data_IF_289500747457
#
_entry.id   IF_289500747457
#
_cell.length_a   1.000
_cell.length_b   1.000
_cell.length_c   1.000
_cell.angle_alpha   90.00
_cell.angle_beta   90.00
_cell.angle_gamma   90.00
#
_symmetry.space_group_name_H-M   'P 1'
#
loop_
_entity.id
_entity.type
_entity.pdbx_description
1 polymer ?
#
# COMPACT_ATOMS: atom_id res chain seq x y z
N UNK A 1 -55.88 3.06 -10.04
CA UNK A 1 -54.63 4.07 -10.03
C UNK A 1 -53.34 4.19 -9.50
N UNK A 2 -52.67 4.18 -9.97
CA UNK A 2 -50.96 4.20 -9.60
C UNK A 2 -50.82 3.09 -8.76
N UNK A 3 -49.84 2.29 -9.43
CA UNK A 3 -48.77 1.33 -8.72
C UNK A 3 -47.56 2.13 -8.87
N UNK A 4 -46.91 2.27 -7.76
CA UNK A 4 -45.18 2.83 -7.53
C UNK A 4 -44.15 2.47 -8.14
N UNK A 5 -44.57 2.96 -9.56
CA UNK A 5 -42.80 2.78 -10.16
C UNK A 5 -41.63 2.48 -9.47
N UNK A 6 -40.99 1.40 -8.97
CA UNK A 6 -39.57 1.35 -8.73
C UNK A 6 -38.75 1.51 -9.39
N UNK A 7 -38.08 3.17 -9.09
CA UNK A 7 -36.97 4.15 -9.89
C UNK A 7 -36.11 3.30 -10.01
N UNK A 8 -35.59 2.62 -10.62
CA UNK A 8 -34.51 1.76 -11.04
C UNK A 8 -33.50 2.86 -11.12
N UNK A 9 -33.47 3.10 -10.59
CA UNK A 9 -31.94 4.27 -10.41
C UNK A 9 -30.81 3.96 -10.91
N UNK A 10 -30.82 4.02 -12.43
CA UNK A 10 -29.70 3.93 -13.12
C UNK A 10 -27.89 3.60 -12.13
N UNK A 11 -26.97 2.41 -12.50
CA UNK A 11 -26.02 2.33 -12.14
C UNK A 11 -25.51 3.53 -11.69
N UNK A 12 -25.61 4.43 -12.85
CA UNK A 12 -24.42 5.55 -12.74
C UNK A 12 -24.54 6.75 -11.90
N UNK A 13 -26.32 6.64 -12.03
CA UNK A 13 -26.58 7.79 -10.57
C UNK A 13 -26.20 7.62 -9.20
N UNK A 14 -25.70 6.26 -9.28
CA UNK A 14 -25.49 5.55 -7.95
C UNK A 14 -23.79 5.63 -7.67
N UNK A 15 -23.16 6.41 -8.33
CA UNK A 15 -21.39 6.89 -8.15
C UNK A 15 -21.53 8.77 -7.80
N UNK A 16 -20.73 8.66 -7.06
CA UNK A 16 -20.47 10.19 -7.07
C UNK A 16 -20.04 10.82 -8.45
N UNK A 17 -20.33 11.80 -8.54
CA UNK A 17 -19.76 12.63 -9.81
C UNK A 17 -18.56 12.55 -10.30
N UNK A 18 -17.87 13.23 -8.74
CA UNK A 18 -16.70 13.49 -9.17
C UNK A 18 -15.87 12.33 -9.10
N UNK A 19 -16.22 11.26 -8.44
CA UNK A 19 -15.60 9.54 -8.39
C UNK A 19 -15.75 9.22 -9.76
N UNK A 20 -16.84 9.75 -10.49
CA UNK A 20 -17.03 8.64 -11.68
C UNK A 20 -16.62 9.81 -12.77
N UNK A 21 -16.53 10.51 -12.76
CA UNK A 21 -15.40 11.78 -13.94
C UNK A 21 -13.89 11.42 -13.41
N UNK A 22 -13.55 10.97 -12.34
CA UNK A 22 -11.93 10.62 -12.18
C UNK A 22 -11.64 9.38 -13.12
N UNK A 23 -12.64 7.92 -12.57
CA UNK A 23 -12.85 7.01 -13.69
C UNK A 23 -13.11 7.09 -14.55
N UNK A 24 -13.75 7.79 -15.44
CA UNK A 24 -13.56 7.69 -16.95
C UNK A 24 -12.75 8.31 -17.17
N UNK A 25 -11.81 9.50 -16.85
CA UNK A 25 -10.74 10.00 -17.40
C UNK A 25 -9.10 9.23 -16.84
N UNK A 26 -9.53 8.93 -15.73
CA UNK A 26 -7.89 8.30 -15.12
C UNK A 26 -7.66 6.56 -15.58
N UNK A 27 -9.18 6.27 -15.50
CA UNK A 27 -9.37 4.44 -15.58
C UNK A 27 -9.46 3.73 -16.66
N UNK A 28 -10.99 4.70 -17.31
CA UNK A 28 -11.53 3.87 -18.35
C UNK A 28 -11.06 4.42 -19.95
N UNK A 29 -10.66 5.67 -19.75
CA UNK A 29 -10.36 6.36 -21.01
C UNK A 29 -11.97 7.08 -21.48
N UNK A 30 -12.84 6.58 -21.19
CA UNK A 30 -14.56 6.52 -21.79
C UNK A 30 -15.02 8.47 -21.14
N UNK A 31 -15.57 8.97 -22.24
CA UNK A 31 -16.71 9.87 -21.88
C UNK A 31 -17.69 9.87 -21.23
N UNK A 32 -17.98 10.70 -20.15
CA UNK A 32 -18.98 10.50 -19.51
C UNK A 32 -20.50 10.27 -19.92
N UNK A 33 -20.31 10.76 -21.41
CA UNK A 33 -21.60 10.51 -22.10
C UNK A 33 -21.64 9.54 -22.69
N UNK A 34 -20.58 8.90 -23.03
CA UNK A 34 -20.29 7.02 -23.33
C UNK A 34 -20.68 6.25 -22.46
N UNK A 35 -21.06 6.66 -21.73
CA UNK A 35 -21.23 5.57 -20.58
C UNK A 35 -22.45 5.04 -20.09
N UNK A 36 -22.43 3.64 -20.40
CA UNK A 36 -23.77 2.30 -20.10
C UNK A 36 -23.92 1.77 -18.86
N UNK A 37 -24.70 2.04 -18.43
CA UNK A 37 -25.09 0.94 -16.96
C UNK A 37 -24.53 -0.56 -17.32
N UNK A 38 -24.40 -1.27 -18.36
CA UNK A 38 -24.14 -2.19 -18.50
C UNK A 38 -22.23 -2.30 -18.66
N UNK A 39 -21.79 -1.10 -19.01
CA UNK A 39 -20.24 -0.97 -19.17
C UNK A 39 -19.70 -0.62 -17.26
N UNK A 40 -20.70 -0.17 -16.85
CA UNK A 40 -20.48 0.12 -14.98
C UNK A 40 -20.52 -1.14 -14.35
N UNK A 41 -21.55 -1.87 -14.99
CA UNK A 41 -21.73 -3.13 -13.96
C UNK A 41 -20.70 -4.34 -14.59
N UNK A 42 -20.04 -4.45 -15.84
CA UNK A 42 -18.68 -5.00 -16.06
C UNK A 42 -17.59 -4.96 -15.25
N UNK A 43 -17.48 -3.36 -15.17
CA UNK A 43 -16.68 -2.71 -14.42
C UNK A 43 -16.52 -3.18 -12.87
N UNK A 44 -17.82 -3.15 -12.01
CA UNK A 44 -17.98 -3.60 -10.50
C UNK A 44 -17.85 -5.04 -10.84
N UNK A 45 -18.30 -6.03 -11.71
CA UNK A 45 -17.90 -7.25 -11.80
C UNK A 45 -16.17 -7.60 -11.94
N UNK A 46 -15.60 -6.33 -12.40
CA UNK A 46 -14.01 -6.97 -12.82
C UNK A 46 -13.20 -6.85 -11.41
N UNK A 47 -14.00 -5.96 -10.75
CA UNK A 47 -13.52 -5.29 -9.17
C UNK A 47 -13.36 -6.34 -8.21
N UNK A 48 -14.57 -6.56 -8.12
CA UNK A 48 -15.16 -7.87 -7.80
C UNK A 48 -14.17 -8.94 -7.57
N UNK A 49 -14.35 -9.64 -8.93
CA UNK A 49 -13.43 -10.75 -9.24
C UNK A 49 -11.38 -10.66 -8.61
N UNK A 50 -11.04 -9.11 -9.23
CA UNK A 50 -9.73 -8.96 -8.68
C UNK A 50 -9.74 -9.12 -7.28
N UNK A 51 -10.77 -8.68 -6.33
CA UNK A 51 -10.58 -8.70 -4.83
C UNK A 51 -11.09 -10.08 -4.50
N UNK A 52 -11.65 -10.68 -5.16
CA UNK A 52 -11.67 -12.76 -4.91
C UNK A 52 -10.25 -13.10 -4.98
N UNK A 53 -9.81 -12.96 -5.97
CA UNK A 53 -8.65 -13.08 -6.18
C UNK A 53 -6.85 -12.45 -5.45
N UNK A 54 -7.58 -11.81 -4.88
CA UNK A 54 -6.30 -10.92 -3.57
C UNK A 54 -5.70 -10.08 -4.58
N UNK A 55 -6.43 -9.58 -5.70
CA UNK A 55 -5.21 -8.49 -6.66
C UNK A 55 -5.73 -7.11 -6.18
N UNK A 56 -5.34 -6.40 -4.75
CA UNK A 56 -5.96 -4.89 -4.83
C UNK A 56 -4.67 -4.05 -3.70
N UNK A 57 -4.56 -3.25 -3.49
CA UNK A 57 -5.45 -1.73 -4.15
C UNK A 57 -4.81 -0.76 -5.18
N UNK A 58 -5.32 -0.54 -6.40
CA UNK A 58 -5.44 0.52 -6.39
C UNK A 58 -6.16 1.73 -6.28
N UNK A 59 -6.91 1.79 -4.77
CA UNK A 59 -7.50 3.02 -4.21
C UNK A 59 -6.79 3.62 -3.92
N UNK A 60 -5.01 3.81 -3.35
CA UNK A 60 -4.97 5.48 -3.19
C UNK A 60 -4.36 5.61 -4.26
N UNK A 61 -4.13 5.15 -5.53
CA UNK A 61 -4.16 6.34 -6.62
C UNK A 61 -5.15 6.71 -7.13
N UNK A 62 -6.30 6.01 -7.32
CA UNK A 62 -7.42 6.93 -7.48
C UNK A 62 -8.24 7.59 -6.65
N UNK A 63 -7.68 8.00 -5.56
CA UNK A 63 -7.82 8.87 -4.50
C UNK A 63 -6.65 10.17 -4.59
N UNK A 64 -5.68 9.76 -5.24
CA UNK A 64 -4.99 11.03 -5.69
C UNK A 64 -5.64 11.48 -6.46
N UNK A 65 -6.14 10.91 -7.95
CA UNK A 65 -6.60 11.39 -9.21
C UNK A 65 -7.81 12.17 -8.78
N UNK A 66 -8.38 11.55 -7.63
CA UNK A 66 -9.75 12.22 -7.42
C UNK A 66 -9.73 13.18 -7.04
N UNK A 67 -8.64 13.40 -5.74
CA UNK A 67 -8.20 14.91 -5.02
C UNK A 67 -7.83 15.72 -6.21
N UNK A 68 -6.78 15.08 -6.78
CA UNK A 68 -6.16 16.48 -7.77
C UNK A 68 -7.85 17.32 -8.74
N UNK A 69 -8.14 15.98 -9.32
CA UNK A 69 -10.04 16.51 -10.31
C UNK A 69 -10.80 17.18 -9.62
N UNK A 70 -10.83 16.84 -7.83
CA UNK A 70 -11.76 17.69 -7.04
C UNK A 70 -10.95 19.30 -7.25
N UNK A 71 -9.68 19.52 -7.02
CA UNK A 71 -9.28 21.00 -6.67
C UNK A 71 -9.49 21.28 -8.06
N UNK A 72 -8.95 20.83 -8.66
CA UNK A 72 -8.90 21.67 -10.46
C UNK A 72 -10.35 22.07 -11.12
N UNK A 73 -11.93 21.50 -10.59
CA UNK A 73 -12.79 21.72 -10.52
C UNK A 73 -13.59 22.81 -9.39
N UNK A 74 -12.79 22.43 -8.02
CA UNK A 74 -13.28 23.58 -7.34
C UNK A 74 -12.48 24.84 -7.30
N UNK A 75 -11.53 25.30 -7.95
CA UNK A 75 -11.12 26.35 -8.26
C UNK A 75 -11.61 26.93 -9.49
N UNK A 76 -12.24 25.85 -10.47
CA UNK A 76 -12.51 26.41 -12.19
C UNK A 76 -11.39 26.72 -12.81
N UNK A 77 -10.59 25.84 -12.60
CA UNK A 77 -9.21 25.26 -13.41
C UNK A 77 -9.77 24.10 -14.47
N UNK A 78 -10.96 23.62 -14.87
CA UNK A 78 -10.75 22.85 -15.85
C UNK A 78 -10.83 22.93 -17.20
N UNK A 79 -10.95 24.47 -17.65
CA UNK A 79 -10.84 24.86 -18.70
C UNK A 79 -9.20 25.08 -19.03
N UNK A 80 -8.40 24.92 -18.23
CA UNK A 80 -7.19 25.63 -18.32
C UNK A 80 -6.35 23.93 -18.54
N UNK A 81 -6.93 22.91 -18.32
CA UNK A 81 -6.10 21.67 -18.76
C UNK A 81 -6.78 20.88 -20.01
N UNK A 82 -7.72 22.02 -20.81
CA UNK A 82 -8.17 20.84 -21.64
C UNK A 82 -7.11 21.34 -22.91
N UNK A 83 -7.48 20.68 -23.90
CA UNK A 83 -6.55 20.50 -25.01
C UNK A 83 -5.28 20.16 -24.67
N UNK A 84 -4.35 20.02 -25.80
CA UNK A 84 -2.84 19.31 -25.65
C UNK A 84 -2.06 19.63 -24.84
N UNK A 85 -2.21 20.76 -24.88
CA UNK A 85 -1.56 21.65 -24.07
C UNK A 85 -1.43 21.66 -22.29
N UNK A 86 -3.03 21.76 -21.90
CA UNK A 86 -3.46 21.67 -20.74
C UNK A 86 -3.30 20.11 -20.17
N UNK A 87 -3.54 18.76 -21.08
CA UNK A 87 -2.93 17.90 -20.52
C UNK A 87 -1.75 17.66 -20.74
N UNK A 88 -1.27 18.59 -21.30
CA UNK A 88 0.36 18.19 -20.69
C UNK A 88 0.95 18.85 -19.25
N UNK A 89 -0.13 19.94 -18.82
CA UNK A 89 0.45 20.44 -17.58
C UNK A 89 -0.27 19.99 -16.37
N UNK A 90 -1.66 19.07 -16.87
CA UNK A 90 -2.43 18.06 -16.07
C UNK A 90 -1.23 16.97 -15.51
N UNK A 91 -0.83 16.70 -16.22
CA UNK A 91 0.02 14.98 -16.31
C UNK A 91 1.34 15.49 -15.36
N UNK A 92 1.79 17.25 -16.11
CA UNK A 92 3.03 17.44 -14.59
C UNK A 92 2.36 17.63 -13.46
N UNK A 93 1.49 18.46 -13.07
CA UNK A 93 0.88 18.45 -11.74
C UNK A 93 0.60 17.24 -10.87
N UNK A 94 0.04 16.60 -11.97
CA UNK A 94 -0.14 15.02 -11.26
C UNK A 94 0.66 14.23 -10.67
N UNK A 95 1.86 14.48 -11.59
CA UNK A 95 3.26 13.43 -11.68
C UNK A 95 4.10 14.44 -10.36
N UNK A 96 3.87 15.87 -10.27
CA UNK A 96 4.52 16.63 -8.85
C UNK A 96 3.71 16.08 -7.70
N UNK A 97 2.63 16.01 -7.55
CA UNK A 97 1.22 16.21 -6.89
C UNK A 97 2.06 14.29 -5.95
N UNK A 98 2.76 13.25 -6.63
CA UNK A 98 3.02 12.01 -6.07
C UNK A 98 3.61 12.42 -4.80
N UNK A 99 3.46 11.39 -3.87
CA UNK A 99 4.88 10.84 -3.33
C UNK A 99 6.35 10.67 -3.81
N UNK A 100 7.28 11.47 -3.24
CA UNK A 100 8.59 11.68 -3.94
C UNK A 100 8.86 10.10 -3.96
N UNK A 101 9.18 9.61 -3.80
CA UNK A 101 10.14 7.83 -3.76
C UNK A 101 8.74 7.46 -5.21
N UNK A 102 7.81 7.49 -5.53
CA UNK A 102 6.57 6.96 -6.45
C UNK A 102 6.52 8.06 -7.70
N UNK A 103 7.25 9.69 -7.31
CA UNK A 103 7.58 10.58 -8.18
C UNK A 103 8.84 10.37 -8.85
N UNK A 104 9.67 9.71 -8.29
CA UNK A 104 11.24 9.70 -8.57
C UNK A 104 11.05 7.95 -10.22
N UNK A 105 10.53 6.82 -9.47
CA UNK A 105 10.42 5.62 -10.33
C UNK A 105 9.36 6.47 -11.56
N UNK A 106 8.54 7.26 -11.39
CA UNK A 106 7.49 7.27 -12.56
C UNK A 106 8.05 8.38 -13.52
N UNK A 107 8.64 8.99 -12.73
CA UNK A 107 9.93 10.35 -13.82
C UNK A 107 10.85 9.44 -14.63
N UNK A 108 11.31 8.60 -14.33
CA UNK A 108 12.69 7.59 -14.85
C UNK A 108 11.82 6.81 -15.83
N UNK A 109 10.66 6.09 -14.97
CA UNK A 109 10.02 5.14 -16.56
C UNK A 109 9.29 5.70 -17.33
N UNK A 110 9.18 7.66 -17.28
CA UNK A 110 8.77 8.25 -18.06
C UNK A 110 9.78 8.19 -19.18
N UNK A 111 11.04 8.85 -18.64
CA UNK A 111 12.08 9.62 -19.45
C UNK A 111 13.07 8.12 -20.54
N UNK A 112 12.66 7.16 -19.58
CA UNK A 112 13.22 5.83 -20.19
C UNK A 112 12.88 5.36 -21.16
N UNK A 113 11.08 4.94 -21.14
CA UNK A 113 10.52 4.04 -21.88
C UNK A 113 8.89 4.31 -22.13
N UNK A 114 8.71 5.39 -21.16
CA UNK A 114 7.03 5.65 -21.69
C UNK A 114 6.96 7.18 -21.76
N UNK A 115 7.71 7.96 -23.02
CA UNK A 115 7.48 9.42 -22.90
C UNK A 115 6.13 9.54 -23.13
N UNK A 116 5.66 8.84 -23.95
CA UNK A 116 4.13 9.04 -24.43
C UNK A 116 2.88 9.41 -22.83
N UNK A 117 3.45 8.65 -21.64
CA UNK A 117 2.95 9.47 -20.62
C UNK A 117 2.64 10.39 -20.07
N UNK A 118 3.30 11.08 -20.85
CA UNK A 118 3.05 12.86 -20.67
C UNK A 118 2.15 13.46 -21.46
N UNK A 119 1.45 12.54 -21.85
CA UNK A 119 0.43 13.72 -23.25
C UNK A 119 -0.76 13.14 -23.27
N UNK A 120 -1.31 11.86 -21.91
CA UNK A 120 -2.39 11.12 -21.41
C UNK A 120 -2.87 10.81 -20.47
N UNK A 121 -3.42 11.25 -19.50
CA UNK A 121 -3.92 11.31 -17.89
C UNK A 121 -3.99 9.94 -17.88
N UNK A 122 -4.79 8.92 -18.87
CA UNK A 122 -5.11 7.31 -19.09
C UNK A 122 -4.05 6.88 -18.82
N UNK A 123 -2.93 6.96 -19.74
CA UNK A 123 -1.33 6.27 -19.95
C UNK A 123 -0.49 6.79 -18.97
N UNK A 124 -0.74 8.24 -17.89
CA UNK A 124 0.07 8.25 -16.72
C UNK A 124 -0.77 7.99 -15.94
N UNK A 125 -2.60 7.58 -15.45
CA UNK A 125 -2.49 6.80 -14.34
C UNK A 125 -2.30 5.20 -14.09
N UNK A 126 -2.19 4.36 -15.22
CA UNK A 126 -1.93 2.86 -15.49
C UNK A 126 -0.18 3.17 -15.10
N UNK A 127 0.26 3.86 -15.49
CA UNK A 127 1.86 4.07 -15.05
C UNK A 127 1.94 4.06 -13.72
N UNK A 128 1.35 4.92 -13.09
CA UNK A 128 1.21 5.51 -11.40
C UNK A 128 0.72 4.07 -10.82
N UNK A 129 -0.36 3.16 -11.19
CA UNK A 129 -1.23 2.24 -10.95
C UNK A 129 0.45 0.93 -10.86
N UNK A 130 0.76 0.90 -11.90
CA UNK A 130 2.19 -0.02 -11.67
C UNK A 130 3.32 0.39 -10.66
N UNK A 131 3.72 1.39 -11.10
CA UNK A 131 4.84 1.63 -10.13
C UNK A 131 4.25 1.61 -8.27
N UNK A 132 3.05 1.93 -8.43
CA UNK A 132 2.59 1.78 -7.25
C UNK A 132 2.66 0.53 -6.62
N UNK A 133 2.05 -0.51 -7.17
CA UNK A 133 2.17 -2.02 -7.02
C UNK A 133 3.07 -2.69 -7.18
N UNK A 134 4.20 -2.05 -7.85
CA UNK A 134 5.85 -2.74 -7.46
C UNK A 134 6.20 -1.88 -6.46
N UNK A 135 6.20 -1.08 -5.79
CA UNK A 135 6.64 -0.52 -4.56
C UNK A 135 6.21 -1.38 -3.29
N UNK A 136 4.81 -1.45 -3.62
CA UNK A 136 4.40 -2.30 -2.49
C UNK A 136 4.59 -3.84 -1.87
N UNK A 137 4.82 -3.91 -3.50
CA UNK A 137 5.24 -6.07 -3.43
C UNK A 137 6.53 -6.05 -3.19
N UNK A 138 7.36 -4.76 -3.38
CA UNK A 138 8.97 -4.53 -2.75
C UNK A 138 9.16 -4.32 -1.40
N UNK A 139 8.14 -3.12 -0.98
CA UNK A 139 8.44 -3.28 0.29
C UNK A 139 7.82 -4.43 1.40
N UNK A 140 6.85 -5.19 0.86
CA UNK A 140 5.93 -6.37 2.15
C UNK A 140 7.72 -7.44 1.30
N UNK A 141 8.32 -7.63 0.15
CA UNK A 141 9.51 -8.45 0.28
C UNK A 141 11.00 -7.70 0.95
N UNK A 142 10.78 -6.71 1.62
CA UNK A 142 11.87 -6.30 2.35
C UNK A 142 11.48 -6.60 3.60
N UNK A 143 10.33 -6.41 3.88
CA UNK A 143 9.85 -6.89 5.14
C UNK A 143 9.85 -8.46 5.78
N UNK A 144 10.12 -9.11 4.84
CA UNK A 144 10.26 -10.44 4.52
C UNK A 144 11.85 -10.92 5.29
N UNK A 145 12.41 -10.26 4.06
CA UNK A 145 13.77 -10.07 4.34
C UNK A 145 14.79 -9.80 5.45
N UNK A 146 13.98 -8.46 6.21
CA UNK A 146 14.40 -8.56 7.40
C UNK A 146 14.10 -8.93 8.51
N UNK A 147 14.47 -10.07 8.65
CA UNK A 147 13.39 -11.16 9.55
C UNK A 147 13.95 -10.66 11.28
N UNK A 148 13.21 -10.56 12.05
CA UNK A 148 12.63 -10.12 13.66
C UNK A 148 14.53 -9.69 13.89
N UNK A 149 14.36 -8.61 14.15
CA UNK A 149 15.85 -8.34 14.87
C UNK A 149 15.84 -8.87 16.38
N UNK A 150 16.57 -9.77 16.26
CA UNK A 150 16.65 -10.33 17.92
C UNK A 150 16.98 -8.61 19.27
N UNK A 151 15.56 -9.50 19.79
CA UNK A 151 15.18 -8.41 21.04
C UNK A 151 16.81 -8.58 21.73
N UNK A 152 17.42 -7.71 21.45
CA UNK A 152 18.82 -7.54 22.25
C UNK A 152 17.95 -7.46 24.34
N UNK A 153 17.87 -8.85 25.00
CA UNK A 153 17.90 -8.64 26.13
C UNK A 153 18.34 -7.37 26.77
N UNK A 154 17.83 -6.67 27.40
CA UNK A 154 18.81 -5.93 28.52
C UNK A 154 19.05 -6.80 29.43
N UNK A 155 20.57 -6.72 29.44
CA UNK A 155 21.15 -7.79 30.59
C UNK A 155 21.13 -7.45 31.59
N UNK A 156 20.01 -7.86 32.53
CA UNK A 156 20.17 -7.34 33.95
C UNK A 156 21.04 -7.43 35.07
N UNK A 157 21.81 -6.79 35.76
CA UNK A 157 22.68 -7.46 36.77
C UNK A 157 22.06 -6.40 37.77
N UNK A 158 22.59 -6.46 38.98
CA UNK A 158 23.62 -7.93 39.35
C UNK A 158 22.75 -8.94 40.47
N UNK A 159 23.28 -9.87 41.10
CA UNK A 159 23.42 -10.85 41.63
C UNK A 159 22.79 -10.62 43.48
N UNK A 160 21.79 -11.33 43.85
CA UNK A 160 21.67 -11.00 45.49
C UNK A 160 22.97 -11.88 45.90
N UNK A 161 23.16 -11.47 46.90
CA UNK A 161 24.28 -12.03 48.10
C UNK A 161 23.39 -12.80 48.94
N UNK A 162 23.44 -13.85 49.02
CA UNK A 162 23.23 -14.86 49.94
C UNK A 162 23.74 -15.08 51.33
N UNK A 163 23.65 -14.21 52.04
CA UNK A 163 24.30 -14.38 53.42
C UNK A 163 23.71 -15.58 54.37
N UNK A 164 24.07 -16.43 54.33
CA UNK A 164 24.44 -17.68 55.39
C UNK A 164 25.52 -17.36 56.59
N UNK A 165 24.82 -17.08 57.44
CA UNK A 165 25.63 -16.50 58.58
C UNK A 165 26.09 -18.21 59.37
N UNK A 166 27.42 -17.81 59.61
CA UNK A 166 27.45 -19.15 60.57
C UNK A 166 27.20 -19.75 61.89
N UNK A 167 27.00 -20.74 61.90
CA UNK A 167 27.04 -21.07 63.11
C UNK A 167 27.92 -22.51 63.41
N UNK A 168 29.04 -21.94 63.99
CA UNK A 168 30.59 -23.41 64.41
C UNK A 168 29.93 -24.17 65.11
N UNK A 169 30.92 -25.06 64.69
CA UNK A 169 31.26 -26.40 66.27
C UNK A 169 32.36 -27.08 65.55
N UNK A 170 33.52 -26.42 65.78
CA UNK A 170 35.01 -27.36 65.44
C UNK A 170 34.81 -29.13 65.96
N UNK A 171 35.69 -29.34 65.66
CA UNK A 171 37.09 -29.80 65.15
C UNK A 171 37.92 -31.42 63.98
N UNK A 172 39.45 -31.33 63.86
CA UNK A 172 39.50 -32.02 63.00
C UNK A 172 40.16 -33.50 63.39
N UNK A 173 39.77 -34.85 62.39
CA UNK A 173 41.26 -35.32 62.20
C UNK A 173 41.14 -36.25 60.47
N UNK A 174 42.59 -36.01 60.85
CA UNK A 174 43.07 -36.79 59.24
C UNK A 174 43.21 -38.16 59.35
N UNK A 175 43.80 -39.24 58.66
CA UNK A 175 43.55 -39.73 57.20
C UNK A 175 43.20 -41.10 56.83
N UNK A 176 43.78 -41.55 55.57
CA UNK A 176 44.15 -42.94 55.58
C UNK A 176 43.29 -43.88 55.84
N UNK A 177 42.53 -44.54 54.32
CA UNK A 177 43.47 -46.07 54.27
C UNK A 177 43.07 -46.39 52.84
N UNK A 178 43.97 -47.05 52.07
CA UNK A 178 43.98 -47.34 50.78
C UNK A 178 43.28 -49.13 50.41
N UNK A 179 42.92 -49.31 49.45
CA UNK A 179 42.07 -50.64 49.34
C UNK A 179 42.79 -52.28 49.22
N UNK A 180 42.34 -53.33 49.38
CA UNK A 180 42.58 -54.67 49.11
C UNK A 180 41.21 -55.05 48.58
N UNK A 181 41.43 -55.92 47.92
CA UNK A 181 40.85 -57.28 47.32
C UNK A 181 40.98 -58.25 48.18
N UNK A 182 40.43 -59.67 48.17
CA UNK A 182 40.02 -60.61 47.78
C UNK A 182 39.29 -61.60 47.93
N UNK A 183 38.37 -62.72 46.58
CA UNK A 183 37.78 -63.57 47.06
C UNK A 183 38.43 -64.67 48.21
N UNK A 184 37.35 -65.51 49.03
CA UNK A 184 36.97 -67.09 49.10
C UNK A 184 35.60 -67.56 49.10
#
# INVERSE_FOLDING_TARGET
>A
MSGVGSRVQGVKNSFDDDLLTTLCEASWGISANDLTDEFLQEQIHAITDSYQNHVLPPSRVTDYFKSCNLLIKKYGFTSFFEGEKGIKKKCKLLINSLPELLKEKVKNEIGYRSPDSRTSVLKLSKLINQQALEQVIEDRALKRSKGPAQKSKPRDQPRPFQNKKRQANKQPHQPDTRPKKLKS
#
